data_IF_813261737462
#
_entry.id   IF_813261737462
#
_cell.length_a   1.000
_cell.length_b   1.000
_cell.length_c   1.000
_cell.angle_alpha   90.00
_cell.angle_beta   90.00
_cell.angle_gamma   90.00
#
_symmetry.space_group_name_H-M   'P 1'
#
loop_
_entity.id
_entity.type
_entity.pdbx_description
1 polymer ?
#
# COMPACT_ATOMS: atom_id res chain seq x y z
N UNK A 1 -37.98 4.06 34.45
CA UNK A 1 -37.72 5.04 33.83
C UNK A 1 -36.48 6.07 34.50
N UNK A 2 -36.81 6.44 35.38
CA UNK A 2 -35.54 7.44 35.49
C UNK A 2 -34.40 6.74 36.02
N UNK A 3 -33.98 5.36 35.81
CA UNK A 3 -32.47 4.62 35.65
C UNK A 3 -32.20 5.01 34.35
N UNK A 4 -33.06 4.73 33.17
CA UNK A 4 -32.62 4.72 31.83
C UNK A 4 -32.31 6.76 31.59
N UNK A 5 -32.78 7.26 32.13
CA UNK A 5 -32.32 8.81 31.54
C UNK A 5 -30.91 9.27 32.49
N UNK A 6 -30.62 8.59 33.88
CA UNK A 6 -29.25 8.46 34.00
C UNK A 6 -28.33 8.26 33.40
N UNK A 7 -28.14 6.69 33.02
CA UNK A 7 -27.88 6.21 31.97
C UNK A 7 -27.42 7.13 30.69
N UNK A 8 -28.20 7.38 30.06
CA UNK A 8 -28.07 8.23 28.94
C UNK A 8 -27.40 9.41 28.92
N UNK A 9 -27.70 10.26 30.32
CA UNK A 9 -27.01 11.33 30.34
C UNK A 9 -25.45 10.94 30.71
N UNK A 10 -25.08 10.17 31.45
CA UNK A 10 -23.66 9.26 31.75
C UNK A 10 -23.25 9.03 30.37
N UNK A 11 -24.24 8.82 29.60
CA UNK A 11 -23.54 8.49 28.59
C UNK A 11 -23.05 9.15 27.41
N UNK A 12 -23.59 10.13 27.49
CA UNK A 12 -23.54 11.84 26.80
C UNK A 12 -22.12 12.43 27.38
N UNK A 13 -22.35 12.74 28.78
CA UNK A 13 -20.65 12.81 29.94
C UNK A 13 -19.83 12.32 29.05
N UNK A 14 -19.70 11.00 28.58
CA UNK A 14 -18.31 10.11 28.47
C UNK A 14 -17.84 10.45 26.94
N UNK A 15 -19.13 10.36 26.57
CA UNK A 15 -18.88 10.63 24.90
C UNK A 15 -18.02 12.18 24.65
N UNK A 16 -18.71 12.92 24.71
CA UNK A 16 -17.90 14.20 24.90
C UNK A 16 -16.54 14.74 25.82
N UNK A 17 -16.12 13.79 26.43
CA UNK A 17 -15.28 13.84 27.07
C UNK A 17 -14.18 12.70 26.26
N UNK A 18 -14.99 11.89 25.64
CA UNK A 18 -14.12 11.08 24.59
C UNK A 18 -13.56 12.06 23.34
N UNK A 19 -14.59 12.46 22.88
CA UNK A 19 -14.40 13.36 21.73
C UNK A 19 -13.37 14.31 21.89
N UNK A 20 -13.78 15.10 23.33
CA UNK A 20 -12.88 16.43 23.49
C UNK A 20 -11.18 15.94 23.47
N UNK A 21 -11.19 14.90 24.36
CA UNK A 21 -10.19 13.92 24.55
C UNK A 21 -9.13 13.91 22.95
N UNK A 22 -10.34 13.91 22.20
CA UNK A 22 -9.77 13.11 20.78
C UNK A 22 -8.95 14.44 20.33
N UNK A 23 -9.81 15.24 20.50
CA UNK A 23 -9.34 16.53 19.52
C UNK A 23 -8.46 16.98 20.05
N UNK A 24 -8.19 17.49 21.44
CA UNK A 24 -7.11 17.88 22.17
C UNK A 24 -5.66 16.80 21.58
N UNK A 25 -5.82 15.84 21.54
CA UNK A 25 -4.99 14.64 20.94
C UNK A 25 -4.33 15.06 19.28
N UNK A 26 -5.12 14.96 18.44
CA UNK A 26 -5.12 15.59 17.07
C UNK A 26 -4.08 17.11 16.78
N UNK A 27 -4.75 18.03 18.13
CA UNK A 27 -4.14 19.20 17.99
C UNK A 27 -2.34 19.03 18.17
N UNK A 28 -2.37 18.33 19.43
CA UNK A 28 -1.13 17.59 20.16
C UNK A 28 0.02 17.62 19.03
N UNK A 29 -1.14 16.12 17.77
CA UNK A 29 -0.23 15.54 16.46
C UNK A 29 0.57 16.38 15.58
N UNK A 30 -0.73 17.55 15.76
CA UNK A 30 -0.37 18.72 14.33
C UNK A 30 0.61 19.95 14.91
N UNK A 31 0.84 20.03 16.29
CA UNK A 31 1.89 20.81 16.76
C UNK A 31 3.22 19.47 16.30
N UNK A 32 3.25 18.96 17.13
CA UNK A 32 4.51 17.69 17.15
C UNK A 32 5.09 17.43 15.27
N UNK A 33 4.06 17.26 14.17
CA UNK A 33 4.13 17.70 13.30
C UNK A 33 4.91 18.59 12.37
N UNK A 34 3.96 20.30 12.71
CA UNK A 34 4.77 21.26 12.34
C UNK A 34 5.96 21.56 12.74
N UNK A 35 6.63 21.27 14.08
CA UNK A 35 7.67 21.53 14.97
C UNK A 35 8.65 20.31 13.91
N UNK A 36 8.40 19.71 13.48
CA UNK A 36 9.35 18.57 13.25
C UNK A 36 9.76 19.52 11.75
N UNK A 37 8.54 19.64 11.37
CA UNK A 37 9.18 19.76 9.53
C UNK A 37 10.05 21.21 9.53
N UNK A 38 9.21 21.83 10.05
CA UNK A 38 9.87 23.48 10.55
C UNK A 38 11.53 23.55 10.93
N UNK A 39 11.47 22.78 11.98
CA UNK A 39 12.72 22.42 12.67
C UNK A 39 13.85 21.89 12.52
N UNK A 40 13.27 20.90 11.56
CA UNK A 40 14.26 20.08 10.51
C UNK A 40 15.26 20.63 9.37
N UNK A 41 16.76 20.57 10.10
CA UNK A 41 17.28 21.47 8.37
C UNK A 41 17.74 19.94 7.53
N UNK A 42 17.22 19.13 7.20
CA UNK A 42 17.03 18.12 6.69
C UNK A 42 15.99 17.18 6.47
N UNK A 43 15.96 16.14 5.02
CA UNK A 43 14.96 15.26 5.34
C UNK A 43 15.17 14.33 5.73
N UNK A 44 16.44 13.76 5.60
CA UNK A 44 16.72 13.12 6.48
C UNK A 44 16.63 12.84 7.64
N UNK A 45 16.77 14.14 8.69
CA UNK A 45 16.96 14.05 10.04
C UNK A 45 15.42 14.23 10.38
N UNK A 46 14.22 14.62 9.26
CA UNK A 46 13.14 14.84 9.94
C UNK A 46 12.69 13.57 9.50
N UNK A 47 13.14 12.52 8.52
CA UNK A 47 12.16 10.94 8.74
C UNK A 47 13.03 10.48 9.66
N UNK A 48 13.98 10.74 10.79
CA UNK A 48 14.92 9.98 11.57
C UNK A 48 13.83 10.58 12.77
N UNK A 49 13.23 11.53 12.99
CA UNK A 49 12.95 11.97 13.99
C UNK A 49 11.17 11.80 13.88
N UNK A 50 10.20 11.78 12.85
CA UNK A 50 8.83 10.80 12.33
C UNK A 50 9.29 9.86 12.93
N UNK A 51 10.69 9.12 12.33
CA UNK A 51 9.93 7.18 12.91
C UNK A 51 10.35 6.91 14.44
N UNK A 52 11.06 7.83 15.09
CA UNK A 52 11.45 7.86 16.38
C UNK A 52 9.82 8.34 17.26
N UNK A 53 9.04 8.97 17.01
CA UNK A 53 8.05 9.42 16.99
C UNK A 53 6.61 8.11 16.75
N UNK A 54 7.17 7.88 16.04
CA UNK A 54 5.73 6.22 15.79
C UNK A 54 6.19 5.89 16.37
N UNK A 55 7.41 5.05 16.69
CA UNK A 55 7.90 3.96 17.39
C UNK A 55 7.97 4.54 19.17
N UNK A 56 8.03 5.33 19.22
CA UNK A 56 7.79 5.86 20.81
C UNK A 56 6.19 5.52 21.05
N UNK A 57 5.23 6.32 20.06
CA UNK A 57 3.87 6.26 19.90
C UNK A 57 3.20 4.56 20.46
N UNK A 58 3.89 3.45 19.39
CA UNK A 58 3.71 2.64 19.25
C UNK A 58 4.42 1.40 20.58
N UNK A 59 5.15 1.80 21.27
CA UNK A 59 5.70 0.89 22.43
C UNK A 59 5.24 1.53 23.54
N UNK A 60 4.55 2.31 24.04
CA UNK A 60 4.39 3.58 25.14
C UNK A 60 3.35 2.49 25.86
N UNK A 61 2.73 1.58 25.42
CA UNK A 61 1.83 0.46 26.38
C UNK A 61 2.14 -0.72 26.19
N UNK A 62 3.50 -1.15 26.32
CA UNK A 62 3.49 -2.66 26.68
C UNK A 62 4.31 -2.48 28.19
N UNK A 63 4.93 -1.45 28.38
CA UNK A 63 5.26 -1.42 29.79
C UNK A 63 4.15 -0.99 30.72
N UNK A 64 2.92 -0.63 31.11
CA UNK A 64 1.87 -0.69 31.72
C UNK A 64 0.98 -1.92 31.70
N UNK A 65 1.07 -3.24 31.26
CA UNK A 65 0.20 -4.33 30.82
C UNK A 65 1.02 -5.52 31.43
N UNK A 66 1.81 -5.35 33.14
CA UNK A 66 2.16 -6.73 33.35
C UNK A 66 1.15 -7.17 34.65
N UNK A 67 -0.24 -6.90 34.94
CA UNK A 67 -1.22 -7.60 35.27
C UNK A 67 -1.97 -8.31 34.70
N UNK A 68 -2.23 -9.41 34.11
CA UNK A 68 -2.76 -10.20 33.30
C UNK A 68 -3.86 -10.69 33.72
N UNK A 69 -5.07 -9.59 33.94
CA UNK A 69 -6.48 -10.05 32.90
C UNK A 69 -7.13 -9.26 31.88
N UNK A 70 -7.26 -10.62 31.07
CA UNK A 70 -7.93 -9.50 30.20
C UNK A 70 -8.83 -8.43 30.02
N UNK A 71 -9.13 -7.66 29.54
CA UNK A 71 -9.93 -6.42 29.04
C UNK A 71 -9.93 -6.58 27.23
N UNK A 72 -10.35 -7.94 26.77
CA UNK A 72 -10.18 -7.86 25.36
C UNK A 72 -10.90 -6.77 24.58
N UNK A 73 -12.20 -6.07 25.07
CA UNK A 73 -12.74 -5.09 24.67
C UNK A 73 -12.17 -3.64 24.76
N UNK A 74 -11.06 -3.77 25.78
CA UNK A 74 -10.72 -2.02 25.62
C UNK A 74 -9.18 -2.31 24.88
N UNK A 75 -9.00 -3.08 24.73
CA UNK A 75 -7.50 -2.81 23.42
C UNK A 75 -8.07 -2.61 22.07
N UNK A 76 -9.15 -3.19 21.49
CA UNK A 76 -10.04 -2.34 20.16
C UNK A 76 -9.65 -0.97 20.36
N UNK A 77 -10.46 -0.42 20.79
CA UNK A 77 -10.81 1.31 20.77
C UNK A 77 -9.76 2.03 20.99
N UNK A 78 -8.48 1.37 22.21
CA UNK A 78 -7.37 2.53 22.30
C UNK A 78 -6.57 1.68 21.54
N UNK A 79 -6.06 1.10 20.61
CA UNK A 79 -5.38 0.49 19.75
C UNK A 79 -5.51 1.33 18.46
N UNK A 80 -7.17 1.25 18.30
CA UNK A 80 -7.37 1.91 16.66
C UNK A 80 -7.42 3.49 16.82
N UNK A 81 -7.36 3.83 18.43
CA UNK A 81 -7.39 5.65 18.35
C UNK A 81 -5.85 6.07 18.09
N UNK A 82 -4.89 4.97 18.18
CA UNK A 82 -3.02 5.11 18.24
C UNK A 82 -3.36 5.19 16.64
N UNK A 83 -3.36 4.16 15.88
CA UNK A 83 -3.21 4.06 14.71
C UNK A 83 -3.58 4.79 13.90
N UNK A 84 -4.71 5.29 14.28
CA UNK A 84 -5.65 7.44 13.29
C UNK A 84 -4.81 7.99 13.64
N UNK A 85 -4.33 8.62 15.29
CA UNK A 85 -3.12 9.23 15.41
C UNK A 85 -2.01 9.44 14.69
N UNK A 86 -1.75 8.26 14.25
CA UNK A 86 -0.45 7.96 13.49
C UNK A 86 -0.19 8.20 12.06
N UNK A 87 -1.74 7.87 11.80
CA UNK A 87 -1.76 8.09 10.33
C UNK A 87 -2.11 9.86 9.88
N UNK A 88 -3.29 10.41 11.22
CA UNK A 88 -3.20 11.90 10.97
C UNK A 88 -1.62 12.53 11.01
N UNK A 89 -0.93 12.26 11.94
CA UNK A 89 0.74 12.88 12.08
C UNK A 89 1.13 12.62 10.72
N UNK A 90 1.17 11.36 10.11
CA UNK A 90 1.48 11.51 8.05
C UNK A 90 0.61 12.40 7.47
N UNK A 91 -0.21 12.47 7.64
CA UNK A 91 -1.06 13.41 7.09
C UNK A 91 -0.67 14.94 6.93
N UNK A 92 -0.48 15.31 8.04
CA UNK A 92 -0.15 16.35 8.97
C UNK A 92 1.42 17.16 8.32
N UNK A 93 2.68 16.03 8.29
CA UNK A 93 3.83 16.03 8.54
C UNK A 93 3.81 16.22 5.96
N UNK A 94 2.89 15.48 5.53
CA UNK A 94 2.84 15.96 4.30
C UNK A 94 2.21 17.06 3.61
N UNK A 95 1.61 16.96 4.45
CA UNK A 95 0.69 18.82 4.16
C UNK A 95 1.10 19.77 4.78
N UNK A 96 2.28 20.02 5.40
CA UNK A 96 3.65 20.77 6.27
C UNK A 96 4.61 20.99 5.14
N UNK A 97 4.96 19.83 4.47
CA UNK A 97 6.09 19.56 3.68
C UNK A 97 5.03 20.45 2.48
N UNK A 98 4.02 19.77 1.78
CA UNK A 98 3.48 20.65 0.74
C UNK A 98 3.42 22.42 0.93
N UNK A 99 3.11 22.61 2.20
CA UNK A 99 3.23 24.35 2.72
C UNK A 99 4.98 24.70 2.54
N UNK A 100 5.62 24.18 2.91
CA UNK A 100 7.21 24.49 3.15
C UNK A 100 7.70 24.22 1.35
N UNK A 101 7.33 24.14 0.42
CA UNK A 101 7.47 23.76 -0.68
C UNK A 101 8.19 22.73 -1.28
N UNK A 102 8.62 22.15 -0.11
CA UNK A 102 9.01 20.57 -0.63
C UNK A 102 8.32 19.51 -0.32
N UNK A 103 7.59 18.97 -0.96
CA UNK A 103 5.74 17.86 -1.21
C UNK A 103 6.50 16.62 -1.34
N UNK A 104 6.25 15.54 -0.40
CA UNK A 104 6.34 14.52 -0.25
C UNK A 104 6.23 13.92 -1.66
N UNK A 105 6.94 12.81 -2.42
CA UNK A 105 6.09 12.23 -3.63
C UNK A 105 6.01 10.79 -3.50
N UNK A 106 5.39 10.32 -4.59
CA UNK A 106 4.79 8.50 -4.44
C UNK A 106 6.64 8.25 -4.64
N UNK A 107 6.29 8.68 -6.00
CA UNK A 107 8.51 8.10 -6.45
C UNK A 107 9.22 7.67 -5.06
N UNK A 108 9.59 8.88 -3.85
CA UNK A 108 10.54 8.92 -3.24
C UNK A 108 10.05 7.66 -1.79
N UNK A 109 8.53 7.24 -1.77
CA UNK A 109 8.07 6.43 -1.16
C UNK A 109 8.25 5.20 -1.36
N UNK A 110 7.62 4.77 -2.53
CA UNK A 110 7.73 3.53 -3.31
C UNK A 110 9.37 3.29 -3.32
N UNK A 111 10.39 4.22 -3.28
CA UNK A 111 11.42 3.55 -4.12
C UNK A 111 12.01 2.30 -2.68
N UNK A 112 12.59 1.32 -3.60
CA UNK A 112 13.10 -0.04 -2.84
C UNK A 112 14.27 0.64 -4.06
N UNK A 113 15.62 -0.16 -2.93
CA UNK A 113 16.94 0.13 -2.97
C UNK A 113 17.41 -0.40 -4.34
N UNK A 114 17.79 0.50 -5.54
CA UNK A 114 18.27 -0.56 -6.65
C UNK A 114 17.89 -0.32 -7.93
N UNK A 115 19.13 0.83 -8.71
CA UNK A 115 18.78 0.40 -10.03
C UNK A 115 18.64 2.16 -10.62
N UNK A 116 19.55 2.49 -11.51
CA UNK A 116 19.35 3.91 -12.29
C UNK A 116 18.21 3.32 -13.53
N UNK A 117 17.47 4.15 -14.16
CA UNK A 117 16.73 4.08 -14.95
C UNK A 117 17.54 3.97 -16.07
N UNK A 118 18.01 2.89 -16.61
CA UNK A 118 18.57 2.44 -17.92
C UNK A 118 17.19 3.24 -18.78
N UNK A 119 17.93 3.90 -20.17
CA UNK A 119 16.91 4.01 -21.03
C UNK A 119 16.46 3.08 -21.68
N UNK A 120 15.54 2.33 -21.22
CA UNK A 120 14.88 0.71 -21.62
C UNK A 120 13.83 1.55 -22.42
N UNK A 121 13.38 1.22 -23.57
CA UNK A 121 12.45 1.79 -24.31
C UNK A 121 11.06 1.18 -24.08
N UNK A 122 9.57 1.58 -24.27
CA UNK A 122 8.61 0.86 -23.73
C UNK A 122 8.39 -0.98 -24.64
N UNK A 123 9.21 -1.44 -24.47
CA UNK A 123 9.44 -2.85 -24.78
C UNK A 123 8.73 -3.73 -24.19
N UNK A 124 7.60 -4.37 -24.34
CA UNK A 124 7.18 -5.23 -23.74
C UNK A 124 7.56 -6.82 -24.41
N UNK A 125 7.85 -7.74 -23.32
CA UNK A 125 7.84 -9.42 -22.88
C UNK A 125 6.60 -10.04 -23.28
N UNK A 126 6.53 -10.89 -24.04
CA UNK A 126 4.54 -12.13 -23.56
C UNK A 126 4.81 -12.89 -24.40
N UNK A 127 4.06 -13.94 -23.89
CA UNK A 127 3.94 -15.40 -24.65
C UNK A 127 2.71 -14.69 -25.75
N UNK A 128 3.21 -15.25 -26.93
CA UNK A 128 2.39 -14.79 -27.99
C UNK A 128 0.93 -15.66 -28.28
N UNK A 129 -0.01 -15.22 -27.79
CA UNK A 129 -1.61 -15.92 -28.00
C UNK A 129 -2.39 -14.77 -28.08
N UNK A 130 -3.89 -15.00 -28.99
CA UNK A 130 -5.02 -14.24 -29.09
C UNK A 130 -5.25 -13.50 -27.84
N UNK A 131 -5.35 -14.13 -26.69
CA UNK A 131 -5.93 -13.52 -25.58
C UNK A 131 -4.61 -12.61 -24.88
N UNK A 132 -2.96 -12.61 -24.75
CA UNK A 132 -2.59 -11.72 -24.43
C UNK A 132 -1.74 -11.05 -25.63
N UNK A 133 -2.23 -11.25 -27.17
CA UNK A 133 -2.28 -10.24 -28.22
C UNK A 133 -3.10 -8.95 -27.84
N UNK A 134 -4.30 -9.47 -27.15
CA UNK A 134 -5.54 -8.33 -26.94
C UNK A 134 -5.07 -7.85 -25.73
N UNK A 135 -4.15 -8.71 -24.49
CA UNK A 135 -4.25 -7.65 -23.91
C UNK A 135 -3.09 -6.64 -23.87
N UNK A 136 -1.95 -7.35 -24.62
CA UNK A 136 -1.15 -5.97 -25.37
C UNK A 136 -1.63 -4.79 -25.93
N UNK A 137 -2.66 -5.05 -26.60
CA UNK A 137 -3.35 -3.80 -27.32
C UNK A 137 -4.18 -2.93 -26.28
N UNK A 138 -4.40 -3.90 -25.55
CA UNK A 138 -5.18 -2.40 -24.55
C UNK A 138 -4.37 -1.69 -23.56
N UNK A 139 -3.07 -2.65 -23.79
CA UNK A 139 -1.88 -2.08 -22.66
C UNK A 139 -0.96 -0.79 -23.60
N UNK A 140 -1.86 -0.60 -24.58
CA UNK A 140 -0.86 0.50 -25.62
C UNK A 140 -1.42 1.81 -25.39
N UNK A 141 -2.87 1.46 -25.18
CA UNK A 141 -3.27 2.77 -24.57
C UNK A 141 -2.82 3.61 -23.26
N UNK A 142 -1.92 2.64 -22.62
CA UNK A 142 -1.22 3.01 -21.53
C UNK A 142 0.40 3.79 -21.66
N UNK A 143 0.89 2.72 -22.27
CA UNK A 143 2.29 2.97 -22.30
C UNK A 143 2.59 3.07 -24.13
N UNK A 144 2.87 4.62 -24.04
CA UNK A 144 3.22 5.62 -25.62
C UNK A 144 4.55 4.72 -26.48
N UNK A 145 4.51 4.22 -27.35
CA UNK A 145 5.38 4.01 -28.62
C UNK A 145 6.21 2.17 -27.98
N UNK A 146 4.88 1.45 -27.46
CA UNK A 146 5.11 -0.01 -27.21
C UNK A 146 5.66 -0.38 -28.27
N UNK A 147 6.49 -1.19 -28.18
CA UNK A 147 7.32 -1.99 -29.03
C UNK A 147 7.12 -3.90 -28.58
N UNK A 148 7.16 -4.30 -29.21
CA UNK A 148 6.93 -6.30 -29.10
C UNK A 148 7.92 -6.90 -28.74
N UNK A 149 8.03 -8.08 -27.42
CA UNK A 149 9.64 -9.00 -27.26
C UNK A 149 8.70 -10.47 -27.50
N UNK A 150 8.32 -11.18 -28.42
CA UNK A 150 7.78 -12.76 -28.11
C UNK A 150 8.85 -13.30 -27.63
N UNK A 151 8.38 -14.07 -26.23
CA UNK A 151 9.07 -15.14 -25.86
C UNK A 151 8.37 -16.61 -25.70
N UNK A 152 9.24 -17.30 -25.56
CA UNK A 152 8.63 -19.01 -25.49
C UNK A 152 7.86 -19.47 -24.39
N UNK A 153 8.13 -18.97 -22.93
CA UNK A 153 7.34 -18.93 -21.52
C UNK A 153 6.95 -17.88 -20.83
N UNK A 154 5.75 -17.72 -19.86
CA UNK A 154 5.69 -16.40 -18.76
C UNK A 154 7.08 -16.45 -18.19
N UNK A 155 7.93 -17.63 -17.38
CA UNK A 155 8.95 -17.81 -17.21
C UNK A 155 10.33 -16.73 -17.60
N UNK A 156 10.24 -17.10 -19.21
CA UNK A 156 11.20 -16.16 -20.13
C UNK A 156 10.85 -14.82 -20.20
N UNK A 157 9.44 -14.48 -20.26
CA UNK A 157 8.89 -13.00 -20.21
C UNK A 157 9.77 -12.44 -19.31
N UNK A 158 9.27 -12.39 -17.85
CA UNK A 158 9.88 -11.90 -16.50
C UNK A 158 11.55 -12.20 -16.30
N UNK A 159 12.10 -12.88 -16.96
CA UNK A 159 13.67 -13.14 -17.22
C UNK A 159 14.16 -12.09 -17.98
N UNK A 160 13.61 -11.41 -19.16
CA UNK A 160 13.83 -10.06 -19.84
C UNK A 160 13.50 -8.85 -19.22
N UNK A 161 12.70 -8.76 -18.36
CA UNK A 161 12.16 -7.89 -17.66
C UNK A 161 13.56 -7.58 -16.05
N UNK A 162 13.77 -8.98 -15.62
CA UNK A 162 14.61 -9.13 -14.09
C UNK A 162 16.51 -8.68 -14.93
N UNK A 163 16.59 -9.22 -16.09
CA UNK A 163 17.98 -8.67 -15.72
C UNK A 163 18.17 -7.46 -16.95
N UNK A 164 16.53 -6.41 -17.29
CA UNK A 164 17.02 -5.71 -17.82
C UNK A 164 16.71 -4.98 -19.36
N UNK A 165 16.56 -6.59 -20.24
CA UNK A 165 16.76 -6.34 -21.31
C UNK A 165 15.49 -5.72 -21.83
N UNK A 166 14.15 -5.87 -21.34
CA UNK A 166 12.85 -4.87 -21.74
C UNK A 166 12.55 -4.32 -20.76
N UNK A 167 11.64 -3.55 -20.74
CA UNK A 167 10.65 -2.74 -19.27
C UNK A 167 9.74 -3.47 -18.73
N UNK A 168 8.99 -4.11 -19.80
CA UNK A 168 7.90 -4.39 -19.26
C UNK A 168 7.77 -6.20 -19.66
N UNK A 169 7.05 -6.79 -19.10
CA UNK A 169 6.16 -8.09 -18.66
C UNK A 169 4.87 -8.30 -19.08
N UNK A 170 3.98 -9.01 -19.62
CA UNK A 170 2.72 -9.21 -19.61
C UNK A 170 2.37 -10.68 -18.93
N UNK A 171 1.82 -11.07 -18.14
CA UNK A 171 1.20 -12.56 -17.22
C UNK A 171 -0.21 -12.41 -17.06
N UNK A 172 -0.95 -13.10 -17.31
CA UNK A 172 -2.39 -13.48 -16.90
C UNK A 172 -1.96 -13.32 -14.72
N UNK A 173 -3.44 -13.06 -14.63
CA UNK A 173 -3.06 -12.78 -12.96
C UNK A 173 -4.10 -13.19 -12.51
N UNK A 174 -5.55 -13.41 -12.97
CA UNK A 174 -6.89 -14.02 -12.66
C UNK A 174 -7.70 -14.24 -13.69
N UNK A 175 -8.36 -15.12 -13.29
CA UNK A 175 -9.73 -15.42 -13.82
C UNK A 175 -10.66 -15.33 -13.43
N UNK A 176 -11.88 -15.58 -14.09
CA UNK A 176 -13.69 -15.52 -13.54
C UNK A 176 -13.89 -16.91 -12.94
N UNK A 177 -13.02 -17.77 -13.50
CA UNK A 177 -13.68 -19.21 -12.85
C UNK A 177 -12.41 -19.45 -11.54
N UNK A 178 -11.34 -19.19 -11.49
CA UNK A 178 -10.05 -19.61 -10.78
C UNK A 178 -9.91 -18.60 -9.94
N UNK A 179 -9.91 -17.34 -10.00
CA UNK A 179 -9.50 -16.19 -9.09
C UNK A 179 -8.20 -16.04 -9.56
N UNK A 180 -7.16 -15.60 -8.59
CA UNK A 180 -6.11 -15.21 -8.61
C UNK A 180 -5.35 -16.57 -8.91
N UNK A 181 -4.62 -16.45 -9.99
CA UNK A 181 -3.34 -17.19 -11.09
C UNK A 181 -2.26 -17.49 -9.38
N UNK A 182 -2.18 -18.17 -8.42
CA UNK A 182 -1.02 -18.66 -7.68
C UNK A 182 0.33 -18.69 -8.24
N UNK A 183 0.20 -19.69 -9.14
CA UNK A 183 1.92 -19.69 -10.11
C UNK A 183 2.04 -18.01 -10.90
N UNK A 184 1.57 -17.44 -11.42
CA UNK A 184 2.08 -16.04 -11.65
C UNK A 184 2.02 -15.57 -10.40
N UNK A 185 1.40 -15.65 -9.35
CA UNK A 185 1.79 -14.68 -8.29
C UNK A 185 3.08 -14.63 -7.36
N UNK A 186 3.84 -16.15 -7.95
CA UNK A 186 4.45 -16.73 -7.18
C UNK A 186 5.92 -16.50 -8.27
N UNK A 187 5.76 -16.22 -9.71
CA UNK A 187 6.77 -15.39 -10.57
C UNK A 187 6.77 -14.08 -10.40
N UNK A 188 5.72 -13.28 -10.25
CA UNK A 188 5.75 -12.12 -9.90
C UNK A 188 6.93 -11.84 -8.63
N UNK A 189 7.03 -12.76 -7.51
CA UNK A 189 7.56 -12.53 -6.15
C UNK A 189 8.68 -12.91 -6.73
N UNK A 190 9.13 -13.80 -7.17
CA UNK A 190 9.92 -14.33 -7.59
C UNK A 190 11.64 -13.56 -8.49
N UNK A 191 10.76 -12.70 -9.43
CA UNK A 191 11.21 -11.92 -9.84
C UNK A 191 11.13 -10.40 -10.09
N UNK A 192 10.70 -10.43 -8.77
CA UNK A 192 11.00 -9.07 -7.94
C UNK A 192 9.99 -7.94 -8.71
N UNK A 193 9.13 -8.53 -9.39
CA UNK A 193 8.06 -7.62 -10.32
C UNK A 193 6.88 -6.57 -9.43
N UNK A 194 6.98 -5.21 -10.20
CA UNK A 194 5.59 -4.97 -9.66
C UNK A 194 4.31 -4.58 -10.49
N UNK A 195 3.16 -4.64 -10.13
CA UNK A 195 2.15 -3.91 -10.91
C UNK A 195 2.59 -3.12 -11.73
N UNK A 196 1.79 -2.95 -12.84
CA UNK A 196 1.47 -1.14 -13.61
C UNK A 196 0.44 -0.58 -13.86
N UNK A 197 0.05 -1.27 -14.32
CA UNK A 197 -1.43 -1.53 -15.16
C UNK A 197 -2.05 -3.36 -15.00
N UNK A 198 -3.61 -3.09 -15.17
CA UNK A 198 -4.42 -4.46 -15.17
C UNK A 198 -5.44 -4.18 -16.37
N UNK A 199 -5.91 -4.93 -16.79
CA UNK A 199 -6.68 -5.30 -18.14
C UNK A 199 -7.05 -6.55 -18.20
N UNK A 200 -8.38 -6.61 -18.11
CA UNK A 200 -9.49 -7.47 -18.01
C UNK A 200 -9.81 -7.87 -19.86
N UNK A 201 -9.64 -9.34 -20.71
CA UNK A 201 -9.77 -9.60 -21.52
C UNK A 201 -10.90 -10.82 -21.78
N UNK A 202 -11.80 -10.50 -22.39
CA UNK A 202 -13.25 -11.59 -22.42
C UNK A 202 -12.22 -12.52 -23.08
N UNK A 203 -12.40 -14.02 -22.88
CA UNK A 203 -12.45 -15.41 -23.41
C UNK A 203 -13.82 -15.42 -23.89
N UNK A 204 -14.24 -16.39 -24.59
CA UNK A 204 -15.25 -17.37 -25.14
C UNK A 204 -15.93 -18.17 -24.09
N UNK A 205 -15.22 -18.34 -22.91
CA UNK A 205 -16.04 -19.34 -21.73
C UNK A 205 -15.80 -18.72 -20.48
N UNK A 206 -15.08 -17.63 -20.27
CA UNK A 206 -14.20 -16.68 -19.16
C UNK A 206 -13.46 -15.73 -19.29
N UNK A 207 -13.54 -14.99 -18.31
CA UNK A 207 -12.69 -13.55 -18.53
C UNK A 207 -11.20 -13.36 -17.83
N UNK A 208 -10.29 -13.16 -18.41
CA UNK A 208 -9.06 -13.11 -18.00
C UNK A 208 -7.97 -11.77 -17.34
N UNK A 209 -7.67 -11.79 -16.44
CA UNK A 209 -7.22 -10.29 -15.95
C UNK A 209 -5.83 -10.29 -16.27
N UNK A 210 -4.92 -9.37 -16.80
CA UNK A 210 -3.37 -9.48 -17.47
C UNK A 210 -3.18 -8.31 -16.58
N UNK A 211 -2.18 -8.38 -16.46
CA UNK A 211 -1.14 -7.37 -15.33
C UNK A 211 0.12 -7.13 -16.06
N UNK A 212 0.38 -6.07 -16.68
CA UNK A 212 1.47 -5.29 -17.03
C UNK A 212 2.84 -5.41 -15.74
N UNK A 213 3.97 -5.77 -16.08
CA UNK A 213 4.88 -5.79 -14.78
C UNK A 213 6.03 -5.23 -15.27
N UNK A 214 6.70 -3.92 -14.53
CA UNK A 214 8.09 -3.57 -14.47
C UNK A 214 8.83 -3.85 -13.00
N UNK A 215 10.06 -3.68 -13.06
CA UNK A 215 11.20 -3.79 -12.13
C UNK A 215 11.03 -2.81 -11.41
N UNK A 216 10.80 -1.42 -11.64
CA UNK A 216 10.58 -0.46 -10.89
C UNK A 216 8.83 0.29 -9.96
N UNK A 217 9.49 -0.34 -9.00
CA UNK A 217 7.99 0.21 -8.16
C UNK A 217 7.59 1.63 -8.38
N UNK A 218 8.30 2.88 -8.89
CA UNK A 218 8.47 4.22 -8.83
C UNK A 218 8.07 4.59 -10.21
N UNK A 219 7.65 3.45 -11.47
CA UNK A 219 6.85 3.37 -12.35
C UNK A 219 5.71 3.39 -12.50
N UNK A 220 5.25 4.74 -12.21
CA UNK A 220 3.62 4.73 -12.65
C UNK A 220 2.79 5.15 -13.47
N UNK A 221 1.94 4.58 -14.04
CA UNK A 221 1.21 4.77 -15.38
C UNK A 221 0.26 5.65 -14.80
N UNK A 222 0.07 6.77 -15.64
CA UNK A 222 -1.15 7.55 -15.59
C UNK A 222 -1.78 7.48 -16.32
N UNK A 223 -3.33 7.27 -16.02
CA UNK A 223 -4.47 7.29 -17.24
C UNK A 223 -5.38 7.41 -16.58
N UNK A 224 -5.87 9.05 -17.49
CA UNK A 224 -7.43 9.94 -17.05
C UNK A 224 -8.34 8.94 -16.98
N UNK A 225 -8.91 8.95 -15.55
CA UNK A 225 -10.45 7.94 -15.79
C UNK A 225 -10.27 6.61 -15.46
N UNK A 226 -8.96 6.12 -15.33
CA UNK A 226 -8.28 4.99 -14.76
C UNK A 226 -8.34 4.34 -12.92
N UNK A 227 -9.07 3.63 -12.36
CA UNK A 227 -9.42 3.85 -11.51
C UNK A 227 -7.49 3.13 -10.66
N UNK A 228 -7.10 3.57 -9.86
CA UNK A 228 -5.62 3.34 -9.01
C UNK A 228 -5.81 2.80 -7.90
N UNK A 229 -5.01 2.12 -7.57
CA UNK A 229 -5.18 0.85 -6.43
C UNK A 229 -3.70 1.17 -5.95
N UNK A 230 -3.31 0.56 -4.31
CA UNK A 230 -2.08 0.82 -4.04
C UNK A 230 -1.96 -0.89 -3.51
N UNK A 231 -1.06 -1.75 -4.26
CA UNK A 231 -0.85 -2.75 -3.28
C UNK A 231 0.50 -2.71 -2.48
N UNK A 232 0.15 -3.33 -1.36
CA UNK A 232 0.94 -3.37 -0.16
C UNK A 232 1.43 -5.33 0.13
N UNK A 233 2.48 -5.76 0.12
CA UNK A 233 2.77 -6.86 1.25
C UNK A 233 3.39 -6.98 1.91
N UNK A 234 2.90 -7.53 3.22
CA UNK A 234 3.09 -7.63 4.39
C UNK A 234 3.49 -9.76 4.47
N UNK A 235 5.09 -9.78 5.23
CA UNK A 235 5.44 -10.78 5.00
C UNK A 235 5.20 -11.37 7.26
N UNK A 236 4.68 -12.39 6.58
CA UNK A 236 4.61 -12.99 8.59
C UNK A 236 3.36 -11.83 9.22
N UNK A 237 2.05 -11.42 8.34
CA UNK A 237 1.49 -10.38 9.18
C UNK A 237 0.86 -10.97 10.34
N UNK A 238 0.34 -10.44 11.71
CA UNK A 238 -0.08 -10.47 13.04
C UNK A 238 -1.72 -9.75 12.62
N UNK A 239 -2.43 -10.41 13.26
CA UNK A 239 -3.86 -10.18 13.35
C UNK A 239 -3.57 -8.07 14.04
N UNK A 240 -2.35 -7.97 14.70
CA UNK A 240 -2.52 -6.22 14.48
C UNK A 240 -2.09 -5.08 13.46
N UNK A 241 -1.63 -6.06 12.46
CA UNK A 241 -0.91 -5.52 11.27
C UNK A 241 -2.12 -5.43 10.44
N UNK A 242 -3.40 -6.21 10.50
CA UNK A 242 -4.88 -6.14 9.47
C UNK A 242 -5.22 -4.80 9.95
N UNK A 243 -5.14 -4.94 10.96
CA UNK A 243 -5.97 -3.89 12.03
C UNK A 243 -5.32 -2.46 12.20
N UNK A 244 -4.16 -2.43 11.87
CA UNK A 244 -3.46 -1.24 11.78
C UNK A 244 -3.52 -0.28 10.49
N UNK A 245 -3.36 -1.51 9.99
CA UNK A 245 -3.74 -1.08 8.00
C UNK A 245 -4.95 -0.85 7.70
N UNK A 246 -6.32 -1.29 8.00
CA UNK A 246 -7.45 -0.67 7.87
C UNK A 246 -7.66 0.43 8.78
N UNK A 247 -7.53 0.75 10.22
CA UNK A 247 -7.29 1.90 10.52
C UNK A 247 -6.82 3.09 10.14
N UNK A 248 -5.74 2.85 9.15
CA UNK A 248 -4.95 3.91 8.93
C UNK A 248 -5.30 4.36 7.43
N UNK A 249 -5.69 3.21 6.49
CA UNK A 249 -6.36 3.41 5.05
C UNK A 249 -7.24 4.23 5.11
N UNK A 250 -8.47 3.85 6.38
CA UNK A 250 -10.05 4.87 6.33
C UNK A 250 -9.40 6.05 6.78
N UNK A 251 -8.68 6.43 7.92
CA UNK A 251 -8.25 7.49 8.49
C UNK A 251 -7.65 8.27 7.61
N UNK A 252 -7.02 7.97 6.33
CA UNK A 252 -6.31 8.85 5.23
C UNK A 252 -7.58 8.77 3.47
N UNK A 253 -8.38 8.06 3.86
CA UNK A 253 -9.54 8.16 2.70
C UNK A 253 -9.15 7.18 1.45
N UNK A 254 -8.49 5.70 1.49
CA UNK A 254 -8.35 4.89 0.99
C UNK A 254 -8.96 3.64 1.28
N UNK A 255 -9.42 2.89 0.38
CA UNK A 255 -10.34 2.06 0.63
C UNK A 255 -9.68 0.28 0.73
N UNK A 256 -9.78 -0.60 1.56
CA UNK A 256 -9.39 -1.71 1.51
C UNK A 256 -10.44 -2.75 0.57
N UNK A 257 -9.73 -3.29 -0.63
CA UNK A 257 -10.87 -3.61 -1.41
C UNK A 257 -10.37 -5.45 -1.66
N UNK A 258 -9.34 -5.75 -1.36
CA UNK A 258 -8.70 -7.03 -1.69
C UNK A 258 -7.92 -7.30 -0.49
N UNK A 259 -7.63 -8.73 0.17
CA UNK A 259 -6.89 -9.06 1.14
C UNK A 259 -6.51 -10.72 0.63
N UNK A 260 -4.88 -11.07 -0.03
CA UNK A 260 -4.67 -12.18 -0.41
C UNK A 260 -3.85 -13.18 0.51
N UNK A 261 -3.74 -13.99 0.72
CA UNK A 261 -2.12 -15.00 1.45
C UNK A 261 -1.41 -15.13 -0.05
N UNK A 262 -0.11 -15.13 -0.10
CA UNK A 262 0.62 -15.07 -1.03
C UNK A 262 1.85 -15.83 -0.66
N UNK A 263 2.67 -17.08 -1.14
CA UNK A 263 3.74 -17.62 -0.50
C UNK A 263 4.63 -16.28 -0.37
N UNK A 264 5.55 -16.49 0.80
CA UNK A 264 6.85 -15.41 0.96
C UNK A 264 7.70 -16.25 0.45
N UNK A 265 7.89 -17.92 0.92
CA UNK A 265 9.47 -18.11 -0.18
C UNK A 265 9.00 -19.58 -0.55
N UNK A 266 9.93 -20.26 -1.39
CA UNK A 266 9.43 -21.61 -2.28
C UNK A 266 9.81 -22.56 -1.22
N UNK A 267 10.40 -22.61 0.01
CA UNK A 267 11.19 -23.48 0.69
C UNK A 267 10.42 -23.71 1.88
N UNK A 268 9.90 -22.78 2.37
CA UNK A 268 9.55 -22.76 3.97
C UNK A 268 8.08 -22.89 4.26
N UNK A 269 7.44 -22.79 3.40
CA UNK A 269 5.38 -23.01 3.72
C UNK A 269 4.84 -21.48 4.50
N UNK A 270 5.79 -20.51 3.70
CA UNK A 270 5.71 -19.00 4.78
C UNK A 270 4.45 -18.31 3.96
N UNK A 271 3.76 -17.69 4.36
CA UNK A 271 2.73 -16.98 3.74
C UNK A 271 2.65 -15.53 4.16
N UNK A 272 2.80 -14.51 3.29
CA UNK A 272 2.25 -13.24 3.48
C UNK A 272 1.07 -12.74 3.05
N UNK A 273 0.45 -11.39 3.61
CA UNK A 273 -0.84 -11.19 2.81
C UNK A 273 -0.05 -9.77 2.44
N UNK A 274 -0.87 -9.96 0.95
CA UNK A 274 -1.46 -8.61 -0.19
C UNK A 274 -2.57 -7.83 0.11
N UNK A 275 -2.20 -7.10 0.35
CA UNK A 275 -3.41 -5.86 0.64
C UNK A 275 -3.49 -4.73 -0.61
N UNK A 276 -4.48 -4.48 -1.10
CA UNK A 276 -5.26 -3.90 -2.64
C UNK A 276 -5.67 -3.16 -1.78
N UNK A 277 -5.47 -1.18 -1.82
CA UNK A 277 -6.39 -0.30 -1.72
C UNK A 277 -6.72 0.41 -2.86
N UNK A 278 -7.85 0.89 -3.21
CA UNK A 278 -8.63 1.46 -3.86
C UNK A 278 -7.71 3.28 -3.71
N UNK A 279 -7.34 3.51 -4.31
CA UNK A 279 -7.08 5.10 -4.31
C UNK A 279 -7.87 6.14 -5.00
N UNK A 280 -9.25 6.40 -4.00
CA UNK A 280 -9.90 6.87 -4.68
C UNK A 280 -9.69 8.53 -5.22
N UNK A 281 -10.20 9.59 -4.11
CA UNK A 281 -9.80 11.29 -4.21
C UNK A 281 -8.30 11.19 -3.57
N UNK A 282 -8.26 10.41 -2.55
CA UNK A 282 -7.04 10.38 -1.26
C UNK A 282 -5.85 10.85 -1.92
N UNK A 283 -4.72 11.44 -1.53
CA UNK A 283 -3.21 11.39 -1.88
C UNK A 283 -2.66 9.96 -1.23
N UNK A 284 -1.60 9.52 -2.33
CA UNK A 284 -1.57 7.86 -1.39
C UNK A 284 -0.20 8.63 -0.57
N UNK A 285 0.68 9.82 -0.80
CA UNK A 285 1.60 9.99 0.25
C UNK A 285 1.73 9.75 1.54
N UNK A 286 0.43 10.29 2.41
CA UNK A 286 0.33 10.18 3.81
C UNK A 286 0.66 9.11 4.28
N UNK A 287 -0.05 7.57 3.47
CA UNK A 287 -0.57 6.11 3.80
C UNK A 287 0.49 5.59 3.58
N UNK A 288 1.46 5.76 2.08
CA UNK A 288 3.24 5.63 2.20
C UNK A 288 4.17 5.88 3.16
N UNK A 289 4.08 7.38 3.63
CA UNK A 289 4.97 7.37 4.59
C UNK A 289 4.26 6.71 5.77
N UNK A 290 3.25 6.29 6.26
CA UNK A 290 2.86 5.70 7.39
C UNK A 290 3.11 4.09 7.43
N UNK A 291 3.18 3.44 6.05
CA UNK A 291 3.55 2.39 6.23
C UNK A 291 5.54 2.55 6.21
N UNK A 292 5.93 3.61 6.19
CA UNK A 292 7.46 3.43 5.93
C UNK A 292 7.70 3.49 7.29
N UNK A 293 7.08 4.40 8.08
CA UNK A 293 7.67 4.67 9.45
C UNK A 293 6.88 3.56 10.81
N UNK A 294 5.38 3.04 10.18
CA UNK A 294 4.81 2.56 11.20
C UNK A 294 4.44 0.74 10.82
N UNK A 295 4.96 0.17 9.82
CA UNK A 295 4.75 -0.60 9.33
C UNK A 295 6.22 -1.81 8.49
N UNK A 296 6.95 -2.28 9.85
CA UNK A 296 8.52 -2.34 9.26
C UNK A 296 8.40 -3.56 8.84
N UNK A 297 7.30 -4.67 8.60
CA UNK A 297 6.59 -5.83 7.99
C UNK A 297 6.41 -5.57 6.79
N UNK A 298 6.25 -4.72 6.55
CA UNK A 298 6.21 -4.10 4.51
C UNK A 298 6.73 -3.92 3.88
N UNK A 299 7.23 -5.58 3.19
CA UNK A 299 8.17 -5.82 1.93
C UNK A 299 8.16 -5.28 0.86
N UNK A 300 6.69 -4.89 0.18
CA UNK A 300 6.59 -4.36 -1.02
C UNK A 300 5.57 -3.25 -0.87
N UNK A 301 5.70 -2.38 -1.68
CA UNK A 301 4.55 -1.16 -2.18
C UNK A 301 4.52 -0.93 -3.84
N UNK A 302 3.68 -1.12 -4.17
CA UNK A 302 2.83 -0.84 -5.66
C UNK A 302 2.27 -0.14 -6.24
N UNK A 303 2.70 0.95 -6.98
CA UNK A 303 1.02 1.54 -7.38
C UNK A 303 0.86 1.15 -8.78
N UNK A 304 -0.63 0.98 -8.92
CA UNK A 304 -0.95 0.24 -10.27
C UNK A 304 -2.49 0.82 -10.53
N UNK A 305 -2.48 0.62 -11.94
CA UNK A 305 -4.30 1.22 -12.53
C UNK A 305 -4.81 0.15 -13.31
N UNK A 306 -6.03 0.14 -13.04
CA UNK A 306 -7.05 -0.78 -13.97
C UNK A 306 -7.70 0.14 -15.24
N UNK A 307 -7.57 -0.78 -16.23
CA UNK A 307 -8.04 -0.06 -17.44
C UNK A 307 -9.23 -0.89 -18.50
#
# INVERSE_FOLDING_TARGET
>A
MKGLEKLKSEYRVSLDKALSGQTLALYYVDEIARNLVYGCDSREVLMQNCAAFANETQTKKEANGADGRADGALLGASGANRYSALAYFCKAIALFLQEKGEPLTENELLQSVGGEDTELGSTVAYVRNAVSDEAFLRFTGAIKDASVNYTASFAAACEEVYYGRVRYCILPYETSDEGTLSGFMKMIRKYELYPKCICSVRGERSSTKFVLLSRQPSDVIAVKGAKRYLRVTVDSPDHRTFVRLCVASDALGLRLVKNESVPVSWDEGRYGNVFTFEVCEAKTEPFLLYLALCVPECSERSLYIEI
#
